data_IF_131123537981
#
_entry.id   IF_131123537981
#
_cell.length_a   1.000
_cell.length_b   1.000
_cell.length_c   1.000
_cell.angle_alpha   90.00
_cell.angle_beta   90.00
_cell.angle_gamma   90.00
#
_symmetry.space_group_name_H-M   'P 1'
#
loop_
_entity.id
_entity.type
_entity.pdbx_description
1 polymer ?
#
# COMPACT_ATOMS: atom_id res chain seq x y z
N UNK A 1 38.08 7.13 -3.29
CA UNK A 1 37.47 6.64 -1.86
C UNK A 1 36.32 6.89 -2.29
N UNK A 2 35.66 5.30 -1.34
CA UNK A 2 34.38 5.35 -1.24
C UNK A 2 33.81 5.89 -0.13
N UNK A 3 32.98 7.09 -0.36
CA UNK A 3 32.25 7.62 0.32
C UNK A 3 31.00 6.65 0.98
N UNK A 4 30.99 6.08 2.67
CA UNK A 4 29.91 5.49 3.09
C UNK A 4 28.26 5.73 2.47
N UNK A 5 28.19 4.92 2.32
CA UNK A 5 26.48 5.06 1.87
C UNK A 5 25.82 6.08 3.00
N UNK A 6 25.25 6.72 2.29
CA UNK A 6 24.18 7.53 2.97
C UNK A 6 23.11 6.50 4.21
N UNK A 7 23.21 6.77 4.96
CA UNK A 7 22.27 6.66 5.85
C UNK A 7 21.43 7.55 6.46
N UNK A 8 20.23 7.11 6.67
CA UNK A 8 19.04 7.74 7.05
C UNK A 8 18.93 7.71 8.78
N UNK A 9 18.34 8.96 9.50
CA UNK A 9 18.04 8.90 11.03
C UNK A 9 16.51 9.75 10.91
N UNK A 10 15.65 9.83 12.22
CA UNK A 10 15.24 10.58 12.33
C UNK A 10 15.04 11.63 13.28
N UNK A 11 14.71 12.84 13.64
CA UNK A 11 14.49 13.92 14.08
C UNK A 11 12.99 14.32 14.71
N UNK A 12 13.11 14.53 15.44
CA UNK A 12 11.79 15.56 16.40
C UNK A 12 11.52 17.01 15.88
N UNK A 13 10.51 17.46 16.12
CA UNK A 13 9.69 18.85 15.57
C UNK A 13 10.86 19.67 16.12
N UNK A 14 11.89 19.76 17.35
CA UNK A 14 12.92 20.38 17.56
C UNK A 14 14.43 20.10 16.80
N UNK A 15 14.28 19.24 15.94
CA UNK A 15 15.46 18.94 15.80
C UNK A 15 16.58 18.25 16.11
N UNK A 16 16.28 17.26 17.05
CA UNK A 16 16.40 16.54 17.96
C UNK A 16 16.27 15.01 17.31
N UNK A 17 18.07 14.36 17.72
CA UNK A 17 17.87 13.32 16.59
C UNK A 17 17.17 12.40 17.61
N UNK A 18 16.23 11.25 17.04
CA UNK A 18 15.21 10.27 17.98
C UNK A 18 15.49 9.12 18.30
N UNK A 19 16.83 8.82 17.31
CA UNK A 19 17.44 7.25 17.43
C UNK A 19 18.84 7.12 16.76
N UNK A 20 19.74 6.62 17.88
CA UNK A 20 20.75 6.67 17.62
C UNK A 20 21.53 5.34 16.60
N UNK A 21 20.26 4.74 15.74
CA UNK A 21 20.04 3.60 15.24
C UNK A 21 20.16 4.34 13.37
N UNK A 22 20.79 3.26 12.85
CA UNK A 22 21.19 4.13 11.27
C UNK A 22 20.45 3.08 10.20
N UNK A 23 19.63 4.17 8.90
CA UNK A 23 19.03 2.70 8.10
C UNK A 23 19.59 3.19 7.04
N UNK A 24 19.54 2.14 6.25
CA UNK A 24 19.78 1.74 4.89
C UNK A 24 18.99 2.55 4.02
N UNK A 25 17.48 2.11 3.86
CA UNK A 25 16.09 3.39 3.83
C UNK A 25 15.39 3.81 4.80
N UNK A 26 14.63 4.83 4.83
CA UNK A 26 13.47 5.27 5.88
C UNK A 26 11.74 5.87 5.46
N UNK A 27 11.09 5.10 5.16
CA UNK A 27 10.07 6.18 4.81
C UNK A 27 9.10 7.35 5.86
N UNK A 28 8.43 7.98 5.75
CA UNK A 28 7.75 8.58 6.39
C UNK A 28 6.46 7.98 7.84
N UNK A 29 6.49 8.70 8.55
CA UNK A 29 6.00 8.22 9.91
C UNK A 29 4.33 8.20 9.64
N UNK A 30 3.73 7.20 9.91
CA UNK A 30 2.39 7.26 9.17
C UNK A 30 1.64 6.05 10.54
N UNK A 31 0.57 6.65 11.10
CA UNK A 31 -0.04 6.05 12.47
C UNK A 31 0.84 5.92 13.26
N UNK A 32 1.86 6.16 12.97
CA UNK A 32 2.61 6.29 14.50
C UNK A 32 3.99 5.32 14.65
N UNK A 33 3.56 4.67 13.39
CA UNK A 33 4.97 3.58 12.85
C UNK A 33 6.06 4.53 11.25
N UNK A 34 6.78 4.15 11.11
CA UNK A 34 7.89 4.69 9.92
C UNK A 34 8.68 3.07 9.42
N UNK A 35 8.47 2.60 8.17
CA UNK A 35 8.70 2.17 7.61
C UNK A 35 10.73 1.90 7.53
N UNK A 36 11.17 1.21 8.28
CA UNK A 36 12.59 1.07 8.03
C UNK A 36 13.34 -0.15 7.37
N UNK A 37 14.17 0.35 6.47
CA UNK A 37 15.25 -0.68 5.92
C UNK A 37 16.85 -0.70 6.28
N UNK A 38 17.41 -2.18 6.96
CA UNK A 38 18.49 -2.44 7.69
C UNK A 38 18.76 -3.64 6.64
N UNK A 39 20.01 -3.79 6.02
CA UNK A 39 20.09 -4.67 4.91
C UNK A 39 19.45 -4.82 3.64
N UNK A 40 18.72 -5.74 3.66
CA UNK A 40 17.87 -5.56 2.61
C UNK A 40 16.55 -5.87 2.83
N UNK A 41 16.23 -5.98 4.01
CA UNK A 41 14.99 -5.89 4.42
C UNK A 41 14.45 -5.18 5.15
N UNK A 42 12.91 -5.07 5.18
CA UNK A 42 11.83 -3.82 5.47
C UNK A 42 11.57 -4.47 7.37
N UNK A 43 11.66 -3.43 8.20
CA UNK A 43 10.88 -3.59 9.19
C UNK A 43 9.84 -2.24 9.87
N UNK A 44 9.49 -1.86 11.18
CA UNK A 44 8.79 -0.46 11.66
C UNK A 44 9.51 0.29 13.06
N UNK A 45 9.80 1.18 13.34
CA UNK A 45 10.09 1.97 13.86
C UNK A 45 8.88 2.26 15.01
N UNK A 46 8.88 2.74 15.97
CA UNK A 46 8.22 3.81 16.34
C UNK A 46 8.66 5.30 16.72
N UNK A 47 7.96 6.22 17.20
CA UNK A 47 8.31 7.86 17.48
C UNK A 47 9.29 7.99 18.48
N UNK A 48 9.72 6.98 19.27
CA UNK A 48 10.60 6.52 20.19
C UNK A 48 11.95 6.26 18.96
N UNK A 49 11.88 5.82 18.22
CA UNK A 49 12.97 5.03 17.23
C UNK A 49 13.26 3.68 17.42
N UNK A 50 12.28 2.87 18.61
CA UNK A 50 12.34 1.46 18.73
C UNK A 50 11.79 0.71 17.79
N UNK A 51 12.37 -0.30 17.69
CA UNK A 51 12.12 -1.18 16.30
C UNK A 51 11.10 -2.13 17.24
N UNK A 52 9.86 -1.70 16.40
CA UNK A 52 8.37 -2.44 17.06
C UNK A 52 8.47 -4.13 16.45
N UNK A 53 8.78 -3.85 14.95
CA UNK A 53 9.31 -4.77 14.08
C UNK A 53 9.81 -5.21 13.29
N UNK A 54 10.95 -5.96 13.92
CA UNK A 54 12.40 -6.78 13.08
C UNK A 54 12.05 -6.40 11.47
N UNK A 55 12.96 -6.50 10.90
CA UNK A 55 13.18 -6.26 9.20
C UNK A 55 12.99 -7.70 8.94
N UNK A 56 12.33 -7.97 8.10
CA UNK A 56 11.80 -8.98 7.84
C UNK A 56 10.80 -9.07 6.16
N UNK A 57 10.35 -7.84 6.02
CA UNK A 57 9.82 -8.19 4.66
C UNK A 57 10.56 -7.49 3.41
N UNK A 58 10.65 -7.65 2.49
CA UNK A 58 11.43 -7.77 0.80
C UNK A 58 10.45 -5.79 0.70
N UNK A 59 9.49 -5.38 0.84
CA UNK A 59 9.28 -4.10 1.19
C UNK A 59 8.43 -3.86 2.06
N UNK A 60 8.39 -2.40 2.33
CA UNK A 60 6.99 -2.53 3.42
C UNK A 60 6.74 -0.72 3.34
N UNK A 61 5.20 -0.58 2.86
CA UNK A 61 4.95 0.67 3.02
C UNK A 61 4.27 1.82 4.27
N UNK A 62 3.92 3.12 4.40
CA UNK A 62 3.74 3.74 5.12
C UNK A 62 1.93 2.92 5.86
N UNK A 63 1.80 3.03 6.94
CA UNK A 63 0.77 2.35 7.35
C UNK A 63 -0.70 3.28 6.92
N UNK A 64 -1.51 2.89 6.63
CA UNK A 64 -2.54 3.54 5.93
C UNK A 64 -4.19 2.56 6.42
N UNK A 65 -5.22 2.85 7.04
CA UNK A 65 -6.60 2.61 7.58
C UNK A 65 -6.02 1.03 8.55
N UNK A 66 -4.63 1.48 9.32
CA UNK A 66 -4.31 0.40 10.13
C UNK A 66 -3.39 -0.67 9.25
N UNK A 67 -3.47 -1.06 8.20
CA UNK A 67 -2.62 -2.10 7.33
C UNK A 67 -1.94 -1.24 6.94
N UNK A 68 -0.16 -1.86 6.55
CA UNK A 68 1.35 -1.54 5.28
C UNK A 68 1.06 -2.69 4.97
N UNK A 69 0.98 -2.55 3.25
CA UNK A 69 1.39 -3.30 2.20
C UNK A 69 2.27 -3.38 2.61
N UNK A 70 2.80 -4.93 2.08
CA UNK A 70 4.25 -5.60 1.96
C UNK A 70 4.32 -6.19 0.75
N UNK A 71 5.58 -7.06 0.75
CA UNK A 71 5.93 -7.22 -0.38
C UNK A 71 6.39 -8.71 0.02
N UNK A 72 6.62 -9.96 -0.57
CA UNK A 72 7.56 -10.64 -0.39
C UNK A 72 7.13 -11.84 -1.93
N UNK A 73 8.63 -12.27 -2.63
CA UNK A 73 8.20 -12.89 -3.50
C UNK A 73 7.57 -12.19 -4.79
N UNK A 74 7.95 -10.86 -5.11
CA UNK A 74 7.23 -9.86 -6.38
C UNK A 74 5.73 -9.83 -6.19
N UNK A 75 5.10 -10.61 -5.01
CA UNK A 75 3.78 -10.58 -4.42
C UNK A 75 3.22 -9.68 -3.66
N UNK A 76 2.19 -8.69 -3.65
CA UNK A 76 2.10 -7.76 -2.44
C UNK A 76 0.69 -8.28 -1.20
N UNK A 77 1.00 -8.50 -0.36
CA UNK A 77 0.30 -8.43 1.15
C UNK A 77 0.11 -7.40 1.81
N UNK A 78 -0.75 -7.82 2.96
CA UNK A 78 -0.68 -7.27 4.12
C UNK A 78 -0.12 -6.98 5.07
N UNK A 79 0.32 -6.37 5.90
CA UNK A 79 0.55 -6.95 7.84
C UNK A 79 0.25 -5.47 8.72
N UNK A 80 -0.35 -6.14 10.04
CA UNK A 80 -0.61 -5.05 10.82
C UNK A 80 0.05 -4.70 11.74
N UNK A 81 0.27 -3.89 12.67
CA UNK A 81 1.25 -2.92 13.05
C UNK A 81 1.99 -4.16 14.20
N UNK A 82 2.09 -5.22 14.35
CA UNK A 82 2.48 -5.35 14.86
C UNK A 82 3.40 -6.65 14.13
N UNK A 83 3.44 -6.29 13.07
CA UNK A 83 4.22 -6.71 11.81
C UNK A 83 3.41 -8.12 11.56
N UNK A 84 2.24 -9.29 12.05
CA UNK A 84 1.49 -9.41 11.51
C UNK A 84 1.26 -10.06 9.84
N UNK A 85 1.27 -10.65 9.18
CA UNK A 85 0.79 -11.18 7.73
C UNK A 85 -0.66 -11.54 8.15
N UNK A 86 -1.61 -9.98 7.97
CA UNK A 86 -3.65 -10.52 8.00
C UNK A 86 -4.07 -10.61 6.60
N UNK A 87 -3.26 -9.93 5.61
CA UNK A 87 -3.82 -10.02 3.77
C UNK A 87 -2.56 -11.18 3.76
N UNK A 88 -2.45 -12.13 3.56
CA UNK A 88 -1.03 -13.24 2.80
C UNK A 88 -0.87 -12.32 1.14
N UNK A 89 0.45 -12.12 0.68
CA UNK A 89 0.59 -11.97 -0.60
C UNK A 89 0.65 -12.81 -1.66
N UNK A 90 -0.16 -12.15 -2.30
CA UNK A 90 -1.06 -12.66 -3.54
C UNK A 90 -0.93 -12.04 -4.68
N UNK A 91 -0.79 -10.60 -4.62
CA UNK A 91 -1.31 -9.67 -6.08
C UNK A 91 0.03 -9.21 -6.44
N UNK A 92 -0.03 -9.56 -8.07
CA UNK A 92 1.76 -8.29 -8.61
C UNK A 92 1.23 -7.30 -8.72
N UNK A 93 -0.19 -6.45 -8.19
CA UNK A 93 -0.61 -5.18 -8.19
C UNK A 93 -1.30 -4.74 -6.93
N UNK A 94 -0.59 -3.93 -5.99
CA UNK A 94 -1.29 -3.66 -4.94
C UNK A 94 -1.10 -2.35 -4.71
N UNK A 95 -2.53 -1.48 -4.22
CA UNK A 95 -2.28 0.01 -3.66
C UNK A 95 -2.20 -0.33 -2.26
N UNK A 96 -2.13 0.97 -1.68
CA UNK A 96 -2.40 1.25 -0.11
C UNK A 96 -3.51 1.61 -0.24
N UNK A 97 -3.96 0.85 1.13
CA UNK A 97 -5.90 0.78 1.77
C UNK A 97 -5.90 2.75 1.72
N UNK A 98 -7.45 2.67 1.18
CA UNK A 98 -7.76 3.90 1.60
C UNK A 98 -9.10 3.91 1.68
N UNK A 99 -9.54 4.55 2.54
CA UNK A 99 -11.35 4.50 3.26
C UNK A 99 -11.76 2.94 3.04
N UNK A 100 -10.54 2.58 3.72
CA UNK A 100 -11.14 1.05 4.33
C UNK A 100 -10.96 -0.04 3.03
N UNK A 101 -10.60 0.07 1.65
CA UNK A 101 -10.45 -0.33 0.23
C UNK A 101 -9.08 -0.27 0.08
N UNK A 102 -8.73 -1.30 -0.56
CA UNK A 102 -7.70 -1.43 -1.36
C UNK A 102 -7.88 -1.98 -2.69
N UNK A 103 -7.51 -1.40 -3.74
CA UNK A 103 -7.13 -1.68 -5.57
C UNK A 103 -6.10 -2.91 -5.07
N UNK A 104 -6.58 -4.35 -5.95
CA UNK A 104 -5.62 -5.20 -6.42
C UNK A 104 -5.76 -6.05 -7.37
N UNK A 105 -4.93 -6.53 -7.72
CA UNK A 105 -5.09 -6.56 -9.22
C UNK A 105 -3.58 -7.75 -10.16
N UNK A 106 -3.53 -7.91 -11.00
CA UNK A 106 -2.57 -8.22 -12.06
C UNK A 106 -2.36 -6.74 -12.48
N UNK A 107 -0.84 -6.68 -13.40
CA UNK A 107 -0.37 -5.37 -13.83
C UNK A 107 -1.38 -5.76 -15.41
N UNK A 108 -1.46 -6.55 -15.94
CA UNK A 108 -1.99 -6.78 -17.32
C UNK A 108 -3.05 -7.48 -17.00
N UNK A 109 -3.67 -7.83 -15.96
CA UNK A 109 -5.42 -8.24 -16.14
C UNK A 109 -6.28 -7.08 -15.33
N UNK A 110 -7.42 -7.36 -14.89
CA UNK A 110 -8.55 -6.96 -14.39
C UNK A 110 -8.28 -6.55 -12.52
N UNK A 111 -8.20 -5.30 -11.99
CA UNK A 111 -8.50 -5.03 -11.04
C UNK A 111 -9.72 -5.16 -10.19
N UNK A 112 -9.71 -5.46 -8.74
CA UNK A 112 -10.77 -5.45 -7.95
C UNK A 112 -10.72 -4.91 -6.80
N UNK A 113 -11.34 -4.51 -5.83
CA UNK A 113 -11.22 -3.82 -4.61
C UNK A 113 -11.40 -4.58 -3.68
N UNK A 114 -10.60 -4.77 -2.68
CA UNK A 114 -10.70 -5.75 -0.95
C UNK A 114 -10.62 -4.96 -0.14
N UNK A 115 -11.52 -5.18 0.76
CA UNK A 115 -11.40 -5.38 2.37
C UNK A 115 -10.47 -5.20 2.95
N UNK A 116 -10.02 -5.19 4.35
CA UNK A 116 -9.16 -4.93 5.40
C UNK A 116 -9.17 -6.65 5.47
N UNK A 117 -9.93 -7.28 5.55
CA UNK A 117 -9.84 -8.90 5.82
C UNK A 117 -9.29 -9.20 4.76
N UNK A 118 -8.79 -9.15 3.58
CA UNK A 118 -8.68 -8.94 2.33
C UNK A 118 -9.80 -10.28 1.51
N UNK A 119 -11.15 -9.96 1.83
CA UNK A 119 -12.22 -10.57 0.81
C UNK A 119 -12.48 -9.03 -0.10
N UNK A 120 -12.80 -9.41 -1.52
CA UNK A 120 -13.62 -8.73 -2.37
C UNK A 120 -14.53 -7.64 -1.47
N UNK A 121 -14.31 -6.72 -1.83
CA UNK A 121 -15.09 -5.81 -1.29
C UNK A 121 -16.89 -5.73 -2.30
N UNK A 122 -16.52 -5.89 -3.30
CA UNK A 122 -18.09 -5.65 -4.08
C UNK A 122 -17.71 -6.36 -5.32
N UNK A 123 -18.77 -6.73 -6.14
CA UNK A 123 -18.35 -7.88 -7.76
C UNK A 123 -18.35 -6.28 -8.46
N UNK A 124 -16.99 -6.54 -8.97
CA UNK A 124 -16.56 -6.12 -10.19
C UNK A 124 -15.40 -5.89 -10.66
N UNK A 125 -15.06 -5.90 -11.67
CA UNK A 125 -13.55 -5.97 -12.42
C UNK A 125 -13.25 -5.08 -13.24
N UNK A 126 -12.35 -4.16 -13.40
CA UNK A 126 -12.28 -2.76 -14.08
C UNK A 126 -10.90 -2.86 -14.64
N UNK A 127 -10.61 -2.54 -15.91
CA UNK A 127 -9.41 -2.37 -16.80
C UNK A 127 -8.70 -1.42 -15.83
N UNK A 128 -8.94 -0.45 -15.48
CA UNK A 128 -8.18 0.86 -14.34
C UNK A 128 -8.77 0.59 -12.97
N UNK A 129 -8.68 0.83 -12.35
CA UNK A 129 -8.76 1.33 -10.93
C UNK A 129 -8.02 2.16 -10.13
N UNK A 130 -8.71 3.34 -9.40
CA UNK A 130 -7.71 4.30 -8.20
C UNK A 130 -8.22 3.65 -7.28
N UNK A 131 -7.31 4.55 -6.24
CA UNK A 131 -7.92 4.39 -4.97
C UNK A 131 -8.96 5.13 -4.78
N UNK A 132 -9.87 4.99 -3.78
CA UNK A 132 -11.15 5.96 -2.82
C UNK A 132 -10.45 7.26 -2.66
N UNK A 133 -11.01 8.50 -2.52
CA UNK A 133 -10.89 9.65 -2.51
C UNK A 133 -12.21 10.20 -2.48
N UNK A 134 -12.83 11.07 -0.49
CA UNK A 134 -13.88 11.61 -0.55
C UNK A 134 -15.22 10.67 -0.94
N UNK A 135 -15.19 9.43 -0.92
CA UNK A 135 -16.23 8.40 -1.10
C UNK A 135 -16.32 7.87 -2.68
N UNK A 136 -15.58 8.23 -3.39
CA UNK A 136 -15.58 8.21 -5.13
C UNK A 136 -13.90 7.85 -5.53
N UNK A 137 -14.05 6.67 -6.15
CA UNK A 137 -13.22 5.80 -6.99
C UNK A 137 -13.43 6.26 -8.12
N UNK A 138 -12.20 6.54 -9.52
CA UNK A 138 -12.11 6.37 -10.94
C UNK A 138 -11.99 5.07 -11.67
N UNK A 139 -12.95 4.62 -11.72
CA UNK A 139 -12.34 3.23 -12.66
C UNK A 139 -12.83 3.39 -14.56
N UNK A 140 -12.07 2.42 -14.98
CA UNK A 140 -12.19 2.14 -16.22
C UNK A 140 -12.66 0.67 -16.72
N UNK A 141 -13.76 1.08 -16.63
CA UNK A 141 -14.91 -0.50 -17.12
C UNK A 141 -14.29 -1.42 -18.44
N UNK A 142 -14.28 -3.00 -18.32
CA UNK A 142 -13.88 -3.26 -18.98
C UNK A 142 -14.77 -3.54 -20.22
N UNK A 143 -14.40 -3.72 -21.20
CA UNK A 143 -14.81 -3.48 -22.38
C UNK A 143 -16.25 -4.82 -22.38
N UNK A 144 -17.48 -4.57 -22.90
CA UNK A 144 -18.22 -6.04 -23.05
C UNK A 144 -17.93 -6.65 -24.47
N UNK A 145 -17.70 -5.83 -25.34
CA UNK A 145 -17.13 -6.01 -26.67
C UNK A 145 -16.05 -5.48 -27.05
N UNK A 146 -14.98 -6.74 -27.28
CA UNK A 146 -13.59 -6.39 -27.63
C UNK A 146 -13.58 -6.02 -28.88
N UNK A 147 -14.38 -5.69 -29.95
CA UNK A 147 -14.55 -4.84 -31.30
C UNK A 147 -15.18 -3.54 -30.74
N UNK A 148 -15.39 -3.14 -29.85
CA UNK A 148 -15.84 -1.76 -29.87
C UNK A 148 -15.03 -0.81 -28.60
N UNK A 149 -13.98 -0.45 -29.13
CA UNK A 149 -12.42 0.26 -28.29
C UNK A 149 -12.83 1.61 -27.61
N UNK A 150 -14.16 2.06 -27.20
CA UNK A 150 -14.06 2.96 -26.48
C UNK A 150 -14.01 2.72 -25.26
N UNK A 151 -12.76 3.16 -24.35
CA UNK A 151 -12.57 3.01 -23.05
C UNK A 151 -13.43 4.07 -22.30
N UNK A 152 -14.46 3.22 -21.64
CA UNK A 152 -15.48 3.94 -20.50
C UNK A 152 -15.12 4.16 -19.13
N UNK A 153 -14.99 5.14 -19.02
CA UNK A 153 -14.70 5.64 -17.45
C UNK A 153 -15.87 6.11 -16.52
N UNK A 154 -15.74 5.43 -15.43
CA UNK A 154 -16.94 6.03 -14.26
C UNK A 154 -16.50 6.17 -12.97
N UNK A 155 -17.31 6.77 -12.03
CA UNK A 155 -16.60 7.39 -10.68
C UNK A 155 -17.84 5.96 -10.10
N UNK A 156 -17.21 5.35 -9.15
CA UNK A 156 -18.50 4.84 -8.05
C UNK A 156 -17.59 5.10 -6.79
N UNK A 157 -19.31 4.93 -6.05
CA UNK A 157 -18.96 4.70 -4.90
C UNK A 157 -17.95 3.70 -3.91
N UNK A 158 -18.26 4.01 -2.52
CA UNK A 158 -17.69 2.53 -1.28
C UNK A 158 -18.34 1.77 -1.76
N UNK A 159 -19.41 1.24 -2.04
CA UNK A 159 -20.30 0.07 -2.09
C UNK A 159 -19.90 -0.64 -3.78
N UNK A 160 -19.31 0.16 -4.76
CA UNK A 160 -19.16 -0.24 -6.24
C UNK A 160 -20.35 0.56 -6.64
N UNK A 161 -21.32 1.19 -6.52
CA UNK A 161 -22.06 1.39 -7.03
C UNK A 161 -21.56 2.81 -8.38
N UNK A 162 -22.07 2.53 -9.65
CA UNK A 162 -21.68 4.12 -10.57
C UNK A 162 -22.56 4.86 -10.14
N UNK A 163 -21.73 6.10 -9.98
CA UNK A 163 -22.13 7.25 -9.39
C UNK A 163 -22.35 8.41 -10.90
N UNK A 164 -21.04 7.81 -11.68
CA UNK A 164 -21.84 8.47 -12.68
C UNK A 164 -20.10 7.95 -14.33
N UNK A 165 -20.42 8.16 -15.25
CA UNK A 165 -20.27 7.53 -16.54
C UNK A 165 -20.06 8.37 -17.58
N UNK A 166 -18.76 8.21 -18.43
CA UNK A 166 -18.35 9.63 -19.26
C UNK A 166 -17.10 8.39 -20.44
#
# INVERSE_FOLDING_TARGET
MNQPPCKFSFIDKTGRVITTQRFDFARDFSEGLAPVKIGDLWGFIDKAGVLVVAPKFEDAQPFSSGLSRIRDHDLSGYSDKTGSVVIPPTWRSADDFSEGLAVVGDPNGPFSYINRTGSEAFHGKFAVASRFFKGLAQVRLLPRDSRKAHATFAYIDTTGHRVFTY
#
